data_IF_829077157113
#
_entry.id   IF_829077157113
#
_cell.length_a   1.000
_cell.length_b   1.000
_cell.length_c   1.000
_cell.angle_alpha   90.00
_cell.angle_beta   90.00
_cell.angle_gamma   90.00
#
_symmetry.space_group_name_H-M   'P 1'
#
loop_
_entity.id
_entity.type
_entity.pdbx_description
1 polymer ?
#
# COMPACT_ATOMS: atom_id res chain seq x y z
N UNK A 1 3.90 5.14 21.67
CA UNK A 1 4.73 6.05 20.96
C UNK A 1 3.73 6.52 19.87
N UNK A 2 2.99 5.76 19.51
CA UNK A 2 2.34 6.21 17.56
C UNK A 2 1.04 7.05 18.09
N UNK A 3 0.82 8.39 17.38
CA UNK A 3 -0.37 8.63 16.77
C UNK A 3 -1.51 7.54 16.67
N UNK A 4 -2.53 7.48 17.77
CA UNK A 4 -3.54 6.70 16.34
C UNK A 4 -4.43 7.25 16.13
N UNK A 5 -4.30 8.93 15.81
CA UNK A 5 -5.11 9.53 14.57
C UNK A 5 -4.92 8.85 13.55
N UNK A 6 -6.14 8.59 12.86
CA UNK A 6 -5.95 7.58 11.38
C UNK A 6 -5.58 8.66 10.44
N UNK A 7 -6.20 10.17 10.46
CA UNK A 7 -5.83 10.91 9.66
C UNK A 7 -5.51 12.07 10.24
N UNK A 8 -4.43 13.29 8.75
CA UNK A 8 -3.63 14.23 9.03
C UNK A 8 -4.15 15.40 7.90
N UNK A 9 -4.82 16.37 8.50
CA UNK A 9 -4.62 17.85 7.54
C UNK A 9 -3.27 18.25 7.33
N UNK A 10 -3.28 18.46 6.25
CA UNK A 10 -2.36 19.26 5.69
C UNK A 10 -2.52 21.11 5.60
N UNK A 11 -1.56 21.40 6.60
CA UNK A 11 -1.40 23.19 6.51
C UNK A 11 -1.14 23.89 5.50
N UNK A 12 0.11 23.62 4.83
CA UNK A 12 0.80 24.05 3.87
C UNK A 12 2.09 23.48 3.35
N UNK A 13 2.47 23.55 1.93
CA UNK A 13 3.63 23.41 1.25
C UNK A 13 4.50 24.35 0.89
N UNK A 14 5.89 24.11 1.18
CA UNK A 14 6.66 24.77 0.91
C UNK A 14 7.44 25.20 -0.51
N UNK A 15 7.29 23.69 -0.97
CA UNK A 15 7.95 23.56 -2.47
C UNK A 15 6.82 23.06 -3.65
N UNK A 16 6.81 23.58 -4.91
CA UNK A 16 6.25 23.24 -5.68
C UNK A 16 7.04 21.64 -6.52
N UNK A 17 6.00 21.36 -7.74
CA UNK A 17 6.49 20.81 -8.79
C UNK A 17 7.18 20.85 -9.49
N UNK A 18 8.48 19.99 -9.38
CA UNK A 18 9.70 20.56 -10.16
C UNK A 18 11.27 21.29 -9.45
N UNK A 19 10.40 21.40 -8.35
CA UNK A 19 11.95 22.29 -7.38
C UNK A 19 12.66 21.23 -6.78
N UNK A 20 13.69 21.71 -6.78
CA UNK A 20 15.23 21.13 -6.32
C UNK A 20 15.09 21.52 -4.74
N UNK A 21 14.67 19.59 -4.18
CA UNK A 21 14.37 19.59 -2.38
C UNK A 21 15.84 19.43 -1.95
N UNK A 22 16.63 19.89 -0.39
CA UNK A 22 17.56 19.40 0.26
C UNK A 22 17.57 18.38 1.29
N UNK A 23 18.77 17.86 1.78
CA UNK A 23 18.25 17.28 2.94
C UNK A 23 18.34 18.30 4.00
N UNK A 24 17.01 17.81 4.80
CA UNK A 24 16.56 18.54 6.13
C UNK A 24 15.47 19.93 5.45
N UNK A 25 15.17 20.07 4.30
CA UNK A 25 14.95 21.29 3.80
C UNK A 25 13.18 20.80 4.52
N UNK A 26 12.13 21.30 4.95
CA UNK A 26 10.76 21.64 4.89
C UNK A 26 10.04 21.61 3.55
N UNK A 27 8.97 20.30 3.43
CA UNK A 27 8.59 20.35 2.33
C UNK A 27 7.24 20.85 2.67
N UNK A 28 6.42 19.78 3.88
CA UNK A 28 5.36 19.85 4.37
C UNK A 28 4.83 20.16 5.37
N UNK A 29 3.87 21.34 6.05
CA UNK A 29 3.23 21.27 7.22
C UNK A 29 2.01 20.35 7.50
N UNK A 30 2.27 19.40 7.94
CA UNK A 30 1.02 18.67 8.30
C UNK A 30 0.21 18.77 10.33
N UNK A 31 -1.13 18.96 10.51
CA UNK A 31 -1.61 18.74 11.46
C UNK A 31 -2.22 17.95 12.10
N UNK A 32 -1.95 17.49 12.96
CA UNK A 32 -2.98 16.71 13.26
C UNK A 32 -3.64 17.08 14.79
N UNK A 33 -4.61 15.82 15.48
CA UNK A 33 -4.96 16.01 16.64
C UNK A 33 -4.33 16.68 17.62
N UNK A 34 -3.14 15.94 17.80
CA UNK A 34 -2.41 16.10 19.03
C UNK A 34 -1.12 17.07 18.63
N UNK A 35 -0.58 17.59 17.34
CA UNK A 35 0.43 18.57 16.79
C UNK A 35 0.50 18.68 16.06
N UNK A 36 1.24 19.59 15.28
CA UNK A 36 1.21 20.34 14.03
C UNK A 36 2.78 19.75 13.89
N UNK A 37 3.43 19.09 12.94
CA UNK A 37 4.64 18.67 12.37
C UNK A 37 5.36 19.44 11.13
N UNK A 38 6.53 19.44 11.67
CA UNK A 38 6.93 19.74 10.01
C UNK A 38 7.49 18.40 9.38
N UNK A 39 7.47 17.91 7.77
CA UNK A 39 7.55 17.03 7.36
C UNK A 39 9.04 17.09 6.73
N UNK A 40 10.20 17.11 7.38
CA UNK A 40 11.35 17.44 6.44
C UNK A 40 11.75 16.35 5.03
N UNK A 41 12.68 16.72 4.25
CA UNK A 41 13.32 15.34 3.46
C UNK A 41 14.84 14.81 3.86
N UNK A 42 14.09 14.38 3.76
CA UNK A 42 15.86 12.96 3.99
C UNK A 42 16.63 12.90 2.88
N UNK A 43 16.82 13.09 1.88
CA UNK A 43 17.45 13.37 0.76
C UNK A 43 17.17 14.23 -0.54
N UNK A 44 18.58 14.54 -1.20
CA UNK A 44 18.12 15.41 -2.06
C UNK A 44 17.58 15.13 -3.78
N UNK A 45 16.94 15.74 -4.17
CA UNK A 45 16.04 15.52 -5.63
C UNK A 45 15.40 16.28 -6.09
N UNK A 46 14.39 15.50 -7.02
CA UNK A 46 13.89 16.98 -7.90
C UNK A 46 12.23 16.42 -7.30
N UNK A 47 11.32 17.13 -7.17
CA UNK A 47 9.67 16.82 -6.66
C UNK A 47 9.15 16.65 -8.38
N UNK A 48 8.64 15.09 -8.24
CA UNK A 48 8.20 14.95 -9.48
C UNK A 48 6.34 15.06 -9.21
N UNK A 49 6.00 14.93 -7.99
CA UNK A 49 4.67 15.02 -8.16
C UNK A 49 3.85 14.74 -6.77
N UNK A 50 2.98 16.41 -6.58
CA UNK A 50 2.04 16.09 -5.21
C UNK A 50 0.74 16.07 -5.29
N UNK A 51 0.47 15.26 -4.63
CA UNK A 51 -0.69 14.43 -4.38
C UNK A 51 -2.21 15.33 -3.48
N UNK A 52 -1.46 16.17 -2.45
CA UNK A 52 -2.28 16.54 -1.43
C UNK A 52 -2.05 18.35 -1.68
N UNK A 53 -2.99 19.05 -1.75
CA UNK A 53 -3.05 20.28 -1.46
C UNK A 53 -3.15 20.57 -0.18
N UNK A 54 -3.09 22.26 0.20
CA UNK A 54 -3.19 22.86 1.34
C UNK A 54 -4.79 22.36 1.45
N UNK A 55 -5.17 22.37 3.30
CA UNK A 55 -6.16 21.62 3.89
C UNK A 55 -6.74 20.47 2.95
N UNK A 56 -6.32 19.71 2.42
CA UNK A 56 -6.82 18.32 2.42
C UNK A 56 -6.44 17.30 3.51
N UNK A 57 -7.08 16.46 3.62
CA UNK A 57 -7.60 15.26 4.38
C UNK A 57 -6.67 13.84 3.92
N UNK A 58 -5.35 13.31 4.66
CA UNK A 58 -4.65 12.65 4.40
C UNK A 58 -4.88 11.74 5.28
N UNK A 59 -4.51 10.24 4.57
CA UNK A 59 -4.32 9.06 5.54
C UNK A 59 -3.07 8.87 5.92
N UNK A 60 -2.44 8.50 7.20
CA UNK A 60 -1.42 8.16 7.96
C UNK A 60 -1.12 6.87 6.68
N UNK A 61 -0.24 7.14 6.16
CA UNK A 61 0.87 5.80 5.35
C UNK A 61 0.70 6.15 3.42
N UNK A 62 -0.55 7.31 3.46
CA UNK A 62 -0.08 7.52 1.77
C UNK A 62 0.85 8.47 1.45
N UNK A 63 1.37 8.36 0.27
CA UNK A 63 2.62 8.98 -0.43
C UNK A 63 2.14 10.24 -0.69
N UNK A 64 2.72 11.34 0.29
CA UNK A 64 2.46 12.85 -0.19
C UNK A 64 3.25 13.49 -1.11
N UNK A 65 4.36 13.19 -1.56
CA UNK A 65 5.45 13.55 -2.29
C UNK A 65 6.01 12.34 -2.96
N UNK A 66 6.33 12.63 -4.04
CA UNK A 66 7.24 11.43 -4.92
C UNK A 66 8.55 12.34 -5.34
N UNK A 67 10.00 12.12 -4.60
CA UNK A 67 11.23 12.68 -4.63
C UNK A 67 11.58 11.76 -5.41
N UNK A 68 12.16 12.53 -6.82
CA UNK A 68 13.08 11.46 -7.67
C UNK A 68 14.54 11.76 -6.95
N UNK A 69 15.50 10.82 -6.63
CA UNK A 69 16.89 10.95 -6.53
C UNK A 69 17.52 9.92 -7.31
N UNK A 70 18.67 10.80 -8.26
CA UNK A 70 19.57 10.04 -8.81
C UNK A 70 20.40 8.88 -8.49
N UNK A 71 20.04 8.18 -6.88
CA UNK A 71 20.68 7.49 -6.49
C UNK A 71 19.83 6.11 -6.11
N UNK A 72 19.97 5.32 -7.37
CA UNK A 72 19.62 4.04 -7.41
C UNK A 72 18.96 3.22 -6.28
N UNK A 73 17.74 3.65 -5.34
CA UNK A 73 17.26 2.98 -4.71
C UNK A 73 16.05 3.03 -4.42
N UNK A 74 15.53 1.89 -5.26
CA UNK A 74 13.94 0.97 -5.65
C UNK A 74 13.56 0.95 -3.92
N UNK A 75 12.36 1.94 -3.58
CA UNK A 75 11.34 1.30 -3.00
C UNK A 75 10.05 1.63 -3.70
N UNK A 76 9.70 0.85 -4.68
CA UNK A 76 8.50 0.03 -4.96
C UNK A 76 7.65 -0.24 -3.95
N UNK A 77 7.59 0.75 -2.92
CA UNK A 77 6.28 0.45 -2.01
C UNK A 77 4.78 0.64 -3.13
N UNK A 78 4.75 -0.51 -4.17
CA UNK A 78 3.60 -0.41 -4.89
C UNK A 78 2.61 -1.22 -3.35
N UNK A 79 1.79 -0.09 -2.85
CA UNK A 79 0.77 -0.69 -2.56
C UNK A 79 -0.73 0.11 -3.07
N UNK A 80 -0.64 -1.13 -4.43
CA UNK A 80 -2.20 -0.70 -5.09
C UNK A 80 -2.78 -2.06 -5.41
N UNK A 81 -3.62 -2.64 -5.34
CA UNK A 81 -4.39 -3.73 -5.07
C UNK A 81 -6.12 -2.88 -4.71
N UNK A 82 -6.31 -2.40 -5.69
CA UNK A 82 -8.12 -2.40 -6.59
C UNK A 82 -9.07 -3.26 -6.22
N UNK A 83 -9.59 -3.07 -5.19
CA UNK A 83 -11.44 -3.03 -5.96
C UNK A 83 -11.24 -2.87 -7.18
N UNK A 84 -11.79 -4.36 -8.17
CA UNK A 84 -13.25 -4.37 -8.92
C UNK A 84 -13.41 -5.92 -9.13
N UNK A 85 -14.32 -6.32 -9.08
CA UNK A 85 -14.86 -7.59 -9.37
C UNK A 85 -14.98 -7.94 -10.90
N UNK A 86 -15.74 -9.11 -10.87
CA UNK A 86 -15.95 -9.71 -11.87
C UNK A 86 -15.06 -11.41 -12.95
N UNK A 87 -15.36 -12.27 -12.27
CA UNK A 87 -15.96 -13.84 -13.06
C UNK A 87 -15.75 -14.12 -14.90
N UNK A 88 -15.04 -14.65 -15.41
CA UNK A 88 -15.17 -15.85 -15.57
C UNK A 88 -14.32 -16.08 -16.79
N UNK A 89 -14.12 -18.04 -16.60
CA UNK A 89 -14.14 -19.08 -16.11
C UNK A 89 -12.83 -19.62 -17.39
N UNK A 90 -11.46 -20.02 -16.45
CA UNK A 90 -10.59 -20.65 -17.04
C UNK A 90 -10.73 -21.95 -16.80
N UNK A 91 -10.69 -23.38 -17.30
CA UNK A 91 -10.61 -24.67 -16.98
C UNK A 91 -9.52 -25.43 -16.59
N UNK A 92 -9.46 -26.19 -15.60
CA UNK A 92 -8.54 -27.09 -15.53
C UNK A 92 -9.57 -28.08 -14.35
N UNK A 93 -9.94 -29.12 -15.44
CA UNK A 93 -10.65 -30.44 -14.99
C UNK A 93 -9.11 -31.19 -14.43
N UNK A 94 -8.87 -31.82 -13.49
CA UNK A 94 -7.86 -33.01 -13.53
C UNK A 94 -8.92 -34.35 -13.56
N UNK A 95 -8.71 -34.82 -15.27
CA UNK A 95 -9.51 -36.01 -15.30
C UNK A 95 -8.61 -37.13 -14.11
N UNK A 96 -9.49 -38.27 -14.08
CA UNK A 96 -9.17 -39.32 -13.20
C UNK A 96 -7.86 -39.75 -12.98
N UNK A 97 -6.63 -39.79 -12.44
CA UNK A 97 -6.06 -40.64 -12.46
C UNK A 97 -6.41 -41.48 -10.46
N UNK A 98 -6.74 -42.18 -10.56
CA UNK A 98 -6.90 -43.41 -9.13
C UNK A 98 -5.21 -43.22 -8.14
N UNK A 99 -5.33 -42.00 -8.21
CA UNK A 99 -4.01 -42.12 -6.92
C UNK A 99 -5.16 -42.74 -5.36
N UNK A 100 -4.64 -43.83 -5.18
CA UNK A 100 -5.12 -44.78 -3.87
C UNK A 100 -4.53 -44.02 -2.62
N UNK A 101 -5.04 -43.07 -2.18
CA UNK A 101 -4.81 -42.10 -1.02
C UNK A 101 -4.77 -42.34 -0.19
N UNK A 102 -4.43 -43.01 0.78
CA UNK A 102 -4.63 -43.83 2.06
C UNK A 102 -4.72 -42.70 3.27
N UNK A 103 -5.92 -41.77 2.78
CA UNK A 103 -6.11 -41.01 4.29
C UNK A 103 -6.83 -41.31 5.36
N UNK A 104 -6.58 -40.43 6.17
CA UNK A 104 -6.95 -40.57 7.83
C UNK A 104 -8.43 -40.66 7.48
N UNK A 105 -8.85 -41.28 8.68
CA UNK A 105 -10.38 -41.37 9.04
C UNK A 105 -10.84 -40.20 8.92
N UNK A 106 -10.68 -38.99 9.73
CA UNK A 106 -11.09 -37.81 9.60
C UNK A 106 -11.18 -37.28 8.34
N UNK A 107 -10.26 -37.29 7.36
CA UNK A 107 -10.16 -36.62 5.86
C UNK A 107 -11.27 -37.54 5.15
N UNK A 108 -11.38 -38.77 5.38
CA UNK A 108 -12.87 -39.53 4.49
C UNK A 108 -14.11 -38.89 4.95
N UNK A 109 -13.97 -38.84 6.42
CA UNK A 109 -15.29 -38.24 7.22
C UNK A 109 -16.07 -36.69 6.38
N UNK A 110 -14.65 -35.88 6.32
CA UNK A 110 -15.20 -34.75 5.88
C UNK A 110 -15.12 -34.62 3.87
N UNK A 111 -15.07 -35.73 3.17
CA UNK A 111 -15.13 -35.78 1.98
C UNK A 111 -16.29 -36.84 2.12
N UNK A 112 -16.40 -37.13 2.92
CA UNK A 112 -18.14 -37.73 2.32
C UNK A 112 -19.28 -36.69 3.05
N UNK A 113 -19.13 -35.57 3.52
CA UNK A 113 -19.70 -34.56 4.13
C UNK A 113 -20.23 -34.02 3.16
N UNK A 114 -19.38 -33.55 2.45
CA UNK A 114 -18.78 -32.19 1.53
C UNK A 114 -18.56 -33.07 0.03
N UNK A 115 -18.74 -34.11 -0.05
CA UNK A 115 -19.52 -34.75 -1.54
C UNK A 115 -18.13 -34.69 -2.69
N UNK A 116 -16.86 -34.23 -1.54
CA UNK A 116 -15.22 -34.48 -2.43
C UNK A 116 -14.94 -35.75 -2.74
N UNK A 117 -14.21 -36.17 -3.62
CA UNK A 117 -13.70 -37.20 -3.88
C UNK A 117 -11.96 -37.57 -3.46
N UNK A 118 -11.82 -38.58 -2.56
CA UNK A 118 -10.65 -38.57 -1.91
C UNK A 118 -10.65 -39.86 -2.62
#
# INVERSE_FOLDING_TARGET
MLCRSTYCIMQGRFVEVGDNVRQFDPVCEVQSDKATVTITSRYDGIVRALHFKPQDTCLVGQALVDIEVDNSSSNSDKRELHSVPVEVPDCIEPEANRIKVLATPSVRRLAAEYKASV
#
